data_IF_630276573182
#
_entry.id   IF_630276573182
#
_cell.length_a   1.000
_cell.length_b   1.000
_cell.length_c   1.000
_cell.angle_alpha   90.00
_cell.angle_beta   90.00
_cell.angle_gamma   90.00
#
_symmetry.space_group_name_H-M   'P 1'
#
loop_
_entity.id
_entity.type
_entity.pdbx_description
1 polymer ?
#
# COMPACT_ATOMS: atom_id res chain seq x y z
N UNK A 1 17.03 12.65 -0.44
CA UNK A 1 15.34 12.87 -0.64
C UNK A 1 14.46 12.77 0.53
N UNK A 2 15.02 11.32 1.53
CA UNK A 2 14.50 11.68 3.02
C UNK A 2 14.54 12.72 3.88
N UNK A 3 15.71 13.42 3.90
CA UNK A 3 16.41 14.47 5.03
C UNK A 3 15.34 15.85 4.55
N UNK A 4 15.61 15.69 3.20
CA UNK A 4 14.09 17.41 2.88
C UNK A 4 12.91 16.64 3.12
N UNK A 5 12.45 15.67 3.47
CA UNK A 5 10.98 15.48 4.30
C UNK A 5 11.06 15.59 5.80
N UNK A 6 12.31 15.09 6.10
CA UNK A 6 12.05 15.28 7.97
C UNK A 6 12.36 16.84 8.08
N UNK A 7 12.91 17.04 7.53
CA UNK A 7 13.71 19.07 7.55
C UNK A 7 12.42 19.55 7.42
N UNK A 8 11.47 19.25 5.98
CA UNK A 8 10.02 20.02 5.98
C UNK A 8 9.56 19.66 7.17
N UNK A 9 9.46 18.75 7.78
CA UNK A 9 8.55 18.05 8.75
C UNK A 9 8.77 18.85 10.17
N UNK A 10 9.74 18.92 10.04
CA UNK A 10 10.11 19.53 11.82
C UNK A 10 10.05 21.09 11.35
N UNK A 11 10.71 22.04 10.15
CA UNK A 11 9.77 22.84 10.17
C UNK A 11 8.69 23.94 10.20
N UNK A 12 7.49 22.74 10.03
CA UNK A 12 6.39 22.57 9.93
C UNK A 12 5.88 22.13 10.99
N UNK A 13 6.38 21.14 12.24
CA UNK A 13 5.88 21.33 13.62
C UNK A 13 6.44 22.16 14.13
N UNK A 14 7.66 23.16 13.73
CA UNK A 14 8.19 24.17 14.75
C UNK A 14 6.87 25.39 14.49
N UNK A 15 6.77 25.55 13.24
CA UNK A 15 6.38 26.64 13.06
C UNK A 15 4.56 26.53 13.53
N UNK A 16 4.08 25.61 13.57
CA UNK A 16 2.98 25.14 13.82
C UNK A 16 2.69 25.14 15.48
N UNK A 17 3.73 24.56 16.12
CA UNK A 17 3.92 24.62 17.81
C UNK A 17 4.36 26.30 18.27
N UNK A 18 5.30 26.92 17.05
CA UNK A 18 5.19 28.28 17.72
C UNK A 18 3.70 29.40 17.29
N UNK A 19 3.47 29.13 16.10
CA UNK A 19 1.72 29.54 15.83
C UNK A 19 0.81 29.27 16.94
N UNK A 20 0.62 28.19 17.19
CA UNK A 20 -0.19 27.95 18.55
C UNK A 20 0.12 28.42 19.66
N UNK A 21 1.60 28.47 20.60
CA UNK A 21 1.87 29.29 21.37
C UNK A 21 2.16 31.16 21.57
N UNK A 22 2.04 31.25 20.32
CA UNK A 22 1.37 32.62 20.34
C UNK A 22 -0.09 32.76 20.27
N UNK A 23 -0.64 32.46 20.04
CA UNK A 23 -1.85 32.20 19.98
C UNK A 23 -3.00 32.14 21.01
N UNK A 24 -2.33 30.70 21.58
CA UNK A 24 -3.04 29.84 22.99
C UNK A 24 -3.97 30.36 23.98
N UNK A 25 -3.81 32.07 23.64
CA UNK A 25 -4.72 32.80 24.75
C UNK A 25 -6.16 33.11 24.18
N UNK A 26 -6.39 32.50 23.10
CA UNK A 26 -8.01 32.95 22.69
C UNK A 26 -8.63 32.13 21.36
N UNK A 27 -7.70 30.77 20.42
CA UNK A 27 -8.00 29.88 19.93
C UNK A 27 -8.69 28.70 20.94
N UNK A 28 -9.78 28.40 20.41
CA UNK A 28 -10.14 27.20 20.38
C UNK A 28 -9.27 26.48 19.66
N UNK A 29 -8.20 25.73 19.91
CA UNK A 29 -7.35 24.60 18.87
C UNK A 29 -8.20 23.46 18.83
N UNK A 30 -9.59 23.12 18.77
CA UNK A 30 -10.19 22.28 18.21
C UNK A 30 -10.89 22.39 17.16
N UNK A 31 -11.76 23.79 17.59
CA UNK A 31 -12.19 24.46 16.61
C UNK A 31 -11.51 24.90 15.02
N UNK A 32 -10.69 25.10 15.19
CA UNK A 32 -9.88 24.99 14.24
C UNK A 32 -9.22 24.21 13.72
N UNK A 33 -8.61 23.01 14.09
CA UNK A 33 -8.50 21.65 13.52
C UNK A 33 -9.23 21.05 12.97
N UNK A 34 -10.17 20.85 13.92
CA UNK A 34 -11.25 19.58 13.16
C UNK A 34 -11.72 20.39 12.01
N UNK A 35 -11.81 20.89 11.81
CA UNK A 35 -12.55 21.58 10.23
C UNK A 35 -11.62 20.93 9.27
N UNK A 36 -10.06 20.75 9.38
CA UNK A 36 -9.05 20.63 8.48
C UNK A 36 -8.78 19.69 8.79
N UNK A 37 -9.06 18.51 9.85
CA UNK A 37 -8.81 17.34 9.74
C UNK A 37 -10.00 16.68 9.02
N UNK A 38 -11.18 17.14 9.24
CA UNK A 38 -12.36 16.43 8.69
C UNK A 38 -12.08 16.79 7.27
N UNK A 39 -11.96 17.92 7.03
CA UNK A 39 -11.77 18.43 5.32
C UNK A 39 -10.19 17.56 4.44
N UNK A 40 -9.46 17.10 5.21
CA UNK A 40 -8.47 15.93 4.85
C UNK A 40 -8.84 14.58 4.78
N UNK A 41 -9.23 14.19 5.63
CA UNK A 41 -10.22 12.78 5.69
C UNK A 41 -10.98 12.37 4.25
N UNK A 42 -11.97 13.73 4.32
CA UNK A 42 -13.10 13.43 3.26
C UNK A 42 -12.35 13.64 2.07
N UNK A 43 -11.44 14.74 2.32
CA UNK A 43 -11.11 14.74 0.56
C UNK A 43 -9.69 14.44 -0.12
N UNK A 44 -9.31 14.00 0.88
CA UNK A 44 -7.46 13.18 0.18
C UNK A 44 -7.68 11.23 1.44
N UNK A 45 -8.20 11.45 2.19
CA UNK A 45 -7.40 10.14 2.73
C UNK A 45 -8.68 9.27 2.41
N UNK A 46 -10.04 9.52 2.24
CA UNK A 46 -11.04 8.42 1.73
C UNK A 46 -11.08 8.50 0.45
N UNK A 47 -10.75 9.46 -0.29
CA UNK A 47 -10.82 9.14 -1.59
C UNK A 47 -9.86 8.17 -2.02
N UNK A 48 -8.43 8.33 -1.86
CA UNK A 48 -7.32 7.97 -1.87
C UNK A 48 -7.78 6.31 -1.99
N UNK A 49 -8.07 5.81 -0.36
CA UNK A 49 -8.33 4.36 -0.18
C UNK A 49 -9.44 3.44 -1.30
N UNK A 50 -10.81 4.58 -1.40
CA UNK A 50 -11.69 4.01 -2.70
C UNK A 50 -11.10 4.36 -4.04
N UNK A 51 -9.99 4.58 -4.30
CA UNK A 51 -9.58 4.70 -5.44
C UNK A 51 -8.28 3.46 -5.06
N UNK A 52 -8.01 3.43 -4.32
CA UNK A 52 -6.97 2.30 -3.96
C UNK A 52 -7.96 0.81 -4.29
N UNK A 53 -8.93 0.49 -3.60
CA UNK A 53 -9.90 -0.26 -3.48
C UNK A 53 -10.47 -0.58 -4.81
N UNK A 54 -10.67 0.41 -5.47
CA UNK A 54 -11.30 0.04 -7.72
C UNK A 54 -10.18 -0.31 -7.90
N UNK A 55 -9.28 -0.28 -7.64
CA UNK A 55 -7.66 -0.33 -8.80
C UNK A 55 -7.22 -1.39 -8.29
N UNK A 56 -7.53 -1.95 -7.13
CA UNK A 56 -7.05 -3.44 -6.79
C UNK A 56 -8.08 -4.55 -7.07
N UNK A 57 -9.07 -3.87 -6.98
CA UNK A 57 -10.42 -5.29 -7.69
C UNK A 57 -10.41 -5.20 -9.05
N UNK A 58 -10.16 -4.15 -10.24
CA UNK A 58 -9.26 -4.22 -11.35
C UNK A 58 -7.99 -5.40 -11.94
N UNK A 59 -7.01 -4.92 -10.82
CA UNK A 59 -5.98 -5.59 -11.18
C UNK A 59 -6.02 -7.46 -10.64
N UNK A 60 -6.68 -7.18 -9.57
CA UNK A 60 -7.60 -9.06 -9.38
C UNK A 60 -8.12 -9.52 -10.19
N UNK A 61 -8.98 -8.95 -11.04
CA UNK A 61 -10.15 -9.48 -12.13
C UNK A 61 -8.84 -9.79 -13.11
N UNK A 62 -7.99 -9.03 -13.60
CA UNK A 62 -6.56 -8.92 -14.72
C UNK A 62 -5.42 -10.04 -14.69
N UNK A 63 -5.45 -10.32 -13.34
CA UNK A 63 -4.49 -11.69 -12.86
C UNK A 63 -5.48 -13.02 -13.19
N UNK A 64 -7.07 -12.70 -12.55
CA UNK A 64 -7.71 -13.71 -12.45
C UNK A 64 -7.76 -14.33 -14.45
N UNK A 65 -8.13 -13.43 -15.19
CA UNK A 65 -8.00 -13.59 -16.36
C UNK A 65 -7.23 -14.22 -16.71
N UNK A 66 -6.12 -13.61 -16.58
CA UNK A 66 -4.61 -14.22 -17.25
C UNK A 66 -4.53 -15.70 -16.81
N UNK A 67 -4.82 -15.72 -15.31
CA UNK A 67 -4.85 -17.03 -14.82
C UNK A 67 -5.80 -18.28 -15.85
N UNK A 68 -6.86 -17.99 -16.03
CA UNK A 68 -7.85 -18.74 -17.10
C UNK A 68 -7.63 -18.37 -18.29
N UNK A 69 -6.65 -17.90 -18.78
CA UNK A 69 -6.79 -17.97 -20.18
C UNK A 69 -5.17 -17.10 -20.47
N UNK A 70 -3.76 -17.72 -20.00
CA UNK A 70 -2.86 -17.17 -20.44
C UNK A 70 -2.49 -16.41 -22.01
N UNK A 71 -1.74 -15.42 -21.89
CA UNK A 71 -1.45 -14.82 -23.58
C UNK A 71 -0.69 -13.75 -22.94
N UNK A 72 0.28 -13.12 -23.77
CA UNK A 72 0.88 -12.22 -23.56
C UNK A 72 0.34 -11.00 -23.59
N UNK A 73 -0.57 -10.52 -24.26
CA UNK A 73 -1.55 -9.87 -24.04
C UNK A 73 -2.57 -9.48 -22.62
N UNK A 74 -2.20 -11.23 -22.17
CA UNK A 74 -3.02 -10.81 -20.61
C UNK A 74 -2.20 -10.80 -19.64
N UNK A 75 -0.97 -10.93 -20.00
CA UNK A 75 0.23 -10.58 -19.24
C UNK A 75 0.03 -9.05 -19.15
N UNK A 76 0.34 -8.08 -20.22
CA UNK A 76 0.53 -6.65 -20.48
C UNK A 76 -0.89 -5.71 -19.49
N UNK A 77 -1.81 -6.34 -19.46
CA UNK A 77 -2.97 -6.27 -19.20
C UNK A 77 -2.65 -6.52 -17.50
N UNK A 78 -2.33 -7.17 -17.15
CA UNK A 78 -2.01 -7.10 -15.62
C UNK A 78 -1.05 -6.62 -15.22
N UNK A 79 0.05 -6.28 -15.77
CA UNK A 79 1.22 -5.60 -15.73
C UNK A 79 0.63 -4.05 -15.91
N UNK A 80 -0.08 -3.60 -16.36
CA UNK A 80 -0.79 -2.15 -16.39
C UNK A 80 -1.53 -1.77 -15.30
N UNK A 81 -2.76 -3.22 -14.79
CA UNK A 81 -3.69 -3.31 -14.09
C UNK A 81 -2.40 -3.11 -12.55
N UNK A 82 -1.40 -3.40 -12.45
CA UNK A 82 -0.41 -3.31 -11.41
C UNK A 82 -0.16 -1.91 -11.16
N UNK A 83 0.35 -1.41 -12.50
CA UNK A 83 0.97 -0.12 -12.23
C UNK A 83 -0.21 1.13 -11.85
N UNK A 84 -1.21 0.84 -12.15
CA UNK A 84 -2.38 1.74 -11.60
C UNK A 84 -2.94 1.46 -10.50
N UNK A 85 -2.76 0.08 -9.90
CA UNK A 85 -3.17 0.14 -8.52
C UNK A 85 -1.71 0.76 -7.36
N UNK A 86 -0.96 0.71 -8.10
CA UNK A 86 0.37 1.04 -7.29
C UNK A 86 0.30 2.71 -6.63
N UNK A 87 -0.37 3.24 -8.09
CA UNK A 87 -0.67 4.98 -7.70
C UNK A 87 -1.10 5.46 -6.68
N UNK A 88 -2.62 4.80 -5.90
CA UNK A 88 -3.37 5.12 -4.96
C UNK A 88 -2.60 4.57 -3.75
N UNK A 89 -1.89 3.64 -3.87
CA UNK A 89 -1.07 3.07 -2.80
C UNK A 89 -0.20 4.17 -2.75
N UNK A 90 1.14 4.54 -3.20
CA UNK A 90 1.87 5.19 -2.89
C UNK A 90 1.48 6.54 -2.63
N UNK A 91 0.42 7.46 -2.90
CA UNK A 91 -0.01 8.49 -2.51
C UNK A 91 -0.99 8.26 -1.17
N UNK A 92 -0.87 6.86 -0.77
CA UNK A 92 -1.52 6.68 1.03
C UNK A 92 -0.68 6.52 2.26
N UNK A 93 0.91 6.54 1.15
CA UNK A 93 1.99 6.75 2.38
C UNK A 93 2.15 7.75 3.56
N UNK A 94 1.56 8.64 2.43
CA UNK A 94 1.67 10.23 3.71
C UNK A 94 0.65 10.11 4.80
N UNK A 95 -0.14 8.84 4.66
CA UNK A 95 -1.26 9.09 5.77
C UNK A 95 -1.26 7.13 6.52
N UNK A 96 -0.11 6.38 6.53
CA UNK A 96 -0.08 5.17 7.05
C UNK A 96 -0.04 5.14 8.55
N UNK A 97 -1.02 5.82 9.47
CA UNK A 97 -1.37 5.90 10.67
C UNK A 97 -2.51 5.33 10.78
N UNK A 98 -3.37 5.24 12.05
CA UNK A 98 -4.57 4.56 12.63
C UNK A 98 -5.13 3.10 12.48
N UNK A 99 -5.80 2.83 11.70
CA UNK A 99 -6.45 1.77 11.17
C UNK A 99 -5.29 0.53 10.37
N UNK A 100 -4.83 1.47 9.34
CA UNK A 100 -3.75 0.81 8.84
C UNK A 100 -2.41 0.86 9.11
N UNK A 101 -1.55 1.04 10.01
CA UNK A 101 -0.82 0.81 11.06
C UNK A 101 -0.93 -0.20 11.85
N UNK A 102 -2.55 0.04 12.58
CA UNK A 102 -2.64 -1.11 13.60
C UNK A 102 -3.36 -2.42 13.36
N UNK A 103 -4.11 -2.19 12.03
CA UNK A 103 -3.80 -3.64 11.09
C UNK A 103 -2.73 -4.09 10.44
N UNK A 104 -1.58 -3.63 10.74
CA UNK A 104 -0.50 -4.25 10.06
C UNK A 104 -0.82 -4.45 8.41
N UNK A 105 -1.43 -3.48 7.67
CA UNK A 105 -1.53 -3.23 6.31
C UNK A 105 -0.39 -3.23 5.59
N UNK A 106 0.36 -2.01 6.02
CA UNK A 106 1.63 -1.64 5.13
C UNK A 106 2.41 -2.92 4.57
N UNK A 107 3.10 -3.70 5.87
CA UNK A 107 3.63 -4.64 5.63
C UNK A 107 3.01 -5.65 4.97
N UNK A 108 1.75 -6.21 5.13
CA UNK A 108 1.05 -7.04 3.80
C UNK A 108 0.80 -6.44 2.49
N UNK A 109 0.59 -5.78 2.82
CA UNK A 109 0.82 -4.97 1.50
C UNK A 109 1.92 -4.46 0.25
N UNK A 110 2.86 -4.05 0.84
CA UNK A 110 4.21 -3.88 0.18
C UNK A 110 5.42 -3.55 0.63
N UNK A 111 5.29 -5.14 1.31
CA UNK A 111 6.84 -5.10 1.98
C UNK A 111 7.70 -5.49 1.26
N UNK A 112 9.02 -4.85 1.87
CA UNK A 112 10.18 -4.85 1.32
C UNK A 112 11.34 -5.19 2.45
N UNK A 113 12.64 -5.69 1.94
CA UNK A 113 12.57 -6.65 0.84
C UNK A 113 11.83 -8.08 0.67
N UNK A 114 11.48 -8.26 -0.80
CA UNK A 114 11.46 -9.70 -1.00
C UNK A 114 11.68 -10.58 -0.85
N UNK A 115 11.16 -11.90 -0.07
CA UNK A 115 11.99 -13.27 0.11
C UNK A 115 11.82 -14.23 -1.27
N UNK A 116 12.46 -14.35 -2.14
CA UNK A 116 12.37 -14.48 -3.41
C UNK A 116 12.55 -16.33 -3.66
N UNK A 117 13.31 -16.61 -2.55
CA UNK A 117 13.69 -17.96 -2.68
C UNK A 117 12.26 -18.49 -1.83
N UNK A 118 11.32 -17.77 -0.68
CA UNK A 118 9.97 -18.67 -0.58
C UNK A 118 9.31 -18.63 -1.53
N UNK A 119 9.06 -17.44 -1.98
CA UNK A 119 8.40 -17.14 -3.35
C UNK A 119 8.34 -18.46 -3.70
N UNK A 120 9.32 -18.95 -5.04
CA UNK A 120 10.12 -19.82 -5.48
C UNK A 120 9.76 -21.38 -4.54
N UNK A 121 10.14 -21.46 -3.66
CA UNK A 121 9.76 -22.80 -3.15
C UNK A 121 7.74 -22.36 -2.71
N UNK A 122 7.10 -22.15 -2.56
CA UNK A 122 5.86 -21.45 -2.59
C UNK A 122 5.39 -22.26 -4.08
N UNK A 123 5.81 -22.00 -5.17
CA UNK A 123 5.45 -22.26 -6.66
C UNK A 123 5.68 -23.80 -6.89
N UNK A 124 7.36 -23.85 -6.14
CA UNK A 124 7.40 -25.59 -6.68
C UNK A 124 6.23 -26.60 -5.53
N UNK A 125 6.12 -25.84 -4.13
CA UNK A 125 5.70 -26.72 -3.95
C UNK A 125 3.92 -26.59 -3.61
N UNK A 126 3.01 -25.49 -3.92
CA UNK A 126 1.88 -25.18 -4.41
C UNK A 126 1.57 -25.36 -3.09
N UNK A 127 1.64 -24.94 -1.61
CA UNK A 127 1.39 -24.43 -0.50
C UNK A 127 0.77 -23.43 -0.38
N UNK A 128 -0.22 -22.90 -0.68
CA UNK A 128 -1.14 -21.69 -0.82
C UNK A 128 -1.16 -21.22 0.19
N UNK A 129 -1.76 -22.07 1.69
CA UNK A 129 -2.07 -21.94 2.72
C UNK A 129 -1.38 -21.26 3.42
N UNK A 130 -0.07 -20.91 3.17
CA UNK A 130 0.85 -20.01 3.77
C UNK A 130 1.11 -18.53 3.63
N UNK A 131 -0.04 -18.49 2.33
CA UNK A 131 -0.53 -16.82 1.71
C UNK A 131 -1.65 -16.51 2.41
N UNK A 132 -2.71 -17.26 2.76
CA UNK A 132 -3.61 -17.16 3.44
C UNK A 132 -3.47 -15.76 4.45
N UNK A 133 -4.61 -14.64 4.63
CA UNK A 133 -4.87 -13.76 5.66
C UNK A 133 -6.35 -13.24 5.46
N UNK A 134 -6.19 -13.64 7.01
CA UNK A 134 -7.82 -13.35 7.56
C UNK A 134 -8.05 -12.24 8.48
N UNK A 135 -8.73 -12.07 8.12
CA UNK A 135 -9.57 -10.73 10.03
C UNK A 135 -9.45 -11.41 10.95
N UNK A 136 -9.11 -11.35 12.01
CA UNK A 136 -8.32 -12.19 13.54
C UNK A 136 -7.90 -13.08 13.72
N UNK A 137 -6.63 -13.38 12.34
CA UNK A 137 -5.80 -14.04 12.69
C UNK A 137 -4.74 -13.44 13.75
N UNK A 138 -3.57 -14.16 13.88
CA UNK A 138 -2.96 -13.78 14.93
C UNK A 138 -1.62 -13.28 14.24
N UNK A 139 -0.48 -12.25 15.09
CA UNK A 139 0.00 -11.59 14.14
C UNK A 139 1.13 -12.23 13.86
N UNK A 140 1.69 -13.23 14.72
CA UNK A 140 2.54 -14.22 14.15
C UNK A 140 2.51 -15.05 12.79
N UNK A 141 0.84 -15.26 12.85
CA UNK A 141 0.69 -15.77 11.30
C UNK A 141 0.42 -14.65 10.13
N UNK A 142 0.09 -13.77 10.81
CA UNK A 142 -0.37 -12.13 9.71
C UNK A 142 1.23 -11.68 9.16
N UNK A 143 2.78 -11.93 9.96
CA UNK A 143 4.02 -11.46 9.53
C UNK A 143 4.58 -12.59 8.81
N UNK A 144 4.19 -13.66 9.31
CA UNK A 144 4.99 -14.92 8.49
C UNK A 144 5.05 -15.27 7.38
N UNK A 145 4.10 -14.44 6.57
CA UNK A 145 4.11 -14.48 5.08
C UNK A 145 4.23 -13.26 3.95
N UNK A 146 3.98 -12.01 5.18
CA UNK A 146 4.73 -10.41 4.74
C UNK A 146 5.52 -10.52 3.55
N UNK A 147 6.78 -11.14 3.70
CA UNK A 147 7.79 -10.71 2.25
C UNK A 147 7.58 -11.65 1.30
N UNK A 148 6.58 -12.39 1.29
CA UNK A 148 6.01 -13.41 0.20
C UNK A 148 5.04 -13.08 -0.62
N UNK A 149 3.81 -11.82 0.24
CA UNK A 149 2.89 -11.37 -1.02
C UNK A 149 2.82 -9.52 -0.78
N UNK A 150 1.83 -9.15 -1.28
CA UNK A 150 1.73 -8.14 -1.63
C UNK A 150 2.13 -7.78 -2.90
N UNK A 151 2.39 -6.00 -3.22
CA UNK A 151 2.86 -5.21 -4.36
C UNK A 151 3.93 -5.87 -4.60
N UNK A 152 4.71 -6.08 -4.03
CA UNK A 152 6.50 -6.42 -4.29
C UNK A 152 6.86 -7.62 -5.12
N UNK A 153 5.94 -8.74 -4.55
CA UNK A 153 5.49 -10.24 -4.90
C UNK A 153 4.96 -10.21 -6.05
N UNK A 154 4.15 -9.76 -6.20
CA UNK A 154 3.09 -9.54 -7.92
C UNK A 154 3.79 -8.81 -9.14
N UNK A 155 4.73 -8.41 -8.84
CA UNK A 155 6.12 -7.05 -8.84
C UNK A 155 6.33 -8.63 -9.91
N UNK A 156 7.67 -8.94 -8.97
CA UNK A 156 8.47 -10.16 -9.48
C UNK A 156 7.46 -11.50 -10.03
N UNK A 157 6.18 -11.90 -9.67
CA UNK A 157 5.77 -13.13 -10.42
C UNK A 157 5.07 -12.46 -11.95
N UNK A 158 4.73 -10.82 -12.35
CA UNK A 158 4.25 -10.33 -13.66
C UNK A 158 5.62 -9.68 -14.42
N UNK A 159 6.64 -9.49 -13.51
CA UNK A 159 7.66 -8.86 -14.34
C UNK A 159 9.15 -9.40 -14.45
N UNK A 160 10.03 -9.39 -15.77
CA UNK A 160 11.47 -10.08 -15.99
C UNK A 160 12.19 -8.91 -16.35
N UNK A 161 13.20 -8.39 -15.52
CA UNK A 161 14.39 -7.33 -16.21
C UNK A 161 13.35 -6.31 -16.35
N UNK A 162 12.22 -5.89 -15.94
CA UNK A 162 11.99 -4.41 -15.73
C UNK A 162 10.81 -4.79 -16.86
N UNK A 163 10.27 -5.92 -17.52
CA UNK A 163 9.59 -5.99 -18.75
C UNK A 163 8.26 -7.02 -18.64
N UNK A 164 7.30 -7.50 -18.93
CA UNK A 164 6.20 -8.10 -18.85
C UNK A 164 6.35 -9.48 -18.63
N UNK A 165 6.27 -10.58 -18.38
CA UNK A 165 6.37 -11.55 -18.97
C UNK A 165 5.95 -12.44 -19.75
N UNK A 166 6.30 -13.00 -20.35
CA UNK A 166 5.60 -13.79 -21.83
C UNK A 166 5.44 -15.30 -21.05
N UNK A 167 4.30 -15.75 -22.27
CA UNK A 167 3.87 -16.95 -21.85
C UNK A 167 4.91 -18.32 -23.04
N UNK A 168 5.12 -19.22 -22.11
CA UNK A 168 6.11 -19.47 -22.87
C UNK A 168 5.55 -21.09 -23.83
#
# INVERSE_FOLDING_TARGET
AMDACAELESILKNDLKSYIANNSNNINTDAVLNPVVTQYVDAVVVPTYKSLKEKNDALYNAVIALADNPSNSAFETACDAWITAREPWEKSEAFLFGPVDEMGLDPNMDSWPLDQNAIVQILNSQSWSDLEWSEGDDEAAVESAQNVRGFHTLEFLLYKNGEPRKVQ
#
